data_IF_603987410623
#
_entry.id   IF_603987410623
#
_cell.length_a   1.000
_cell.length_b   1.000
_cell.length_c   1.000
_cell.angle_alpha   90.00
_cell.angle_beta   90.00
_cell.angle_gamma   90.00
#
_symmetry.space_group_name_H-M   'P 1'
#
loop_
_entity.id
_entity.type
_entity.pdbx_description
1 polymer ?
#
# COMPACT_ATOMS: atom_id res chain seq x y z
N UNK A 1 -13.99 23.42 38.21
CA UNK A 1 -14.20 22.14 36.74
C UNK A 1 -13.06 22.03 35.95
N UNK A 2 -12.18 21.12 36.40
CA UNK A 2 -10.86 21.18 35.50
C UNK A 2 -11.44 20.92 33.89
N UNK A 3 -11.18 21.36 32.78
CA UNK A 3 -11.13 21.17 31.83
C UNK A 3 -9.60 21.06 31.18
N UNK A 4 -10.19 20.05 30.30
CA UNK A 4 -8.34 19.51 29.77
C UNK A 4 -8.12 20.16 28.23
N UNK A 5 -7.58 21.37 27.83
CA UNK A 5 -7.40 21.76 26.46
C UNK A 5 -7.30 20.84 25.72
N UNK A 6 -7.79 20.82 24.22
CA UNK A 6 -6.83 20.15 22.98
C UNK A 6 -5.97 20.05 22.75
N UNK A 7 -5.17 19.44 22.13
CA UNK A 7 -3.78 19.37 21.47
C UNK A 7 -4.22 19.97 20.34
N UNK A 8 -4.59 19.71 19.50
CA UNK A 8 -4.68 20.16 18.49
C UNK A 8 -5.34 21.67 17.83
N UNK A 9 -6.30 21.80 18.28
CA UNK A 9 -6.80 23.80 18.67
C UNK A 9 -7.04 24.84 19.63
N UNK A 10 -6.72 23.68 21.07
CA UNK A 10 -6.71 24.56 22.08
C UNK A 10 -7.96 24.61 22.62
N UNK A 11 -9.13 24.25 22.07
CA UNK A 11 -10.26 24.26 22.68
C UNK A 11 -10.40 24.16 24.18
N UNK A 12 -11.47 24.03 24.81
CA UNK A 12 -11.50 23.64 26.15
C UNK A 12 -12.46 22.14 25.87
N UNK A 13 -12.25 20.65 26.34
CA UNK A 13 -12.67 19.65 26.48
C UNK A 13 -13.75 19.54 27.26
N UNK A 14 -14.79 18.64 27.58
CA UNK A 14 -15.71 18.73 28.39
C UNK A 14 -15.23 16.98 28.65
N UNK A 15 -14.98 16.62 29.90
CA UNK A 15 -14.85 15.65 30.11
C UNK A 15 -15.96 14.43 29.95
N UNK A 16 -15.08 13.28 29.83
CA UNK A 16 -15.96 12.38 29.12
C UNK A 16 -16.33 11.83 27.70
N UNK A 17 -16.00 13.25 26.56
CA UNK A 17 -16.53 13.01 25.44
C UNK A 17 -14.70 12.41 24.55
N UNK A 18 -15.14 11.88 23.68
CA UNK A 18 -14.13 10.76 23.03
C UNK A 18 -13.39 11.92 21.89
N UNK A 19 -14.28 12.62 21.50
CA UNK A 19 -13.64 13.98 20.58
C UNK A 19 -13.88 15.40 20.51
N UNK A 20 -12.78 16.18 20.06
CA UNK A 20 -13.05 17.71 20.39
C UNK A 20 -14.37 18.19 19.49
N UNK A 21 -15.41 18.94 19.59
CA UNK A 21 -16.24 19.28 19.26
C UNK A 21 -16.14 20.51 18.45
N UNK A 22 -14.95 21.05 18.52
CA UNK A 22 -14.46 21.84 17.58
C UNK A 22 -13.61 21.74 16.43
N UNK A 23 -12.98 20.90 16.33
CA UNK A 23 -12.04 20.06 15.42
C UNK A 23 -12.09 18.56 14.66
N UNK A 24 -12.56 17.69 15.66
CA UNK A 24 -12.76 16.25 15.32
C UNK A 24 -12.39 15.48 15.55
N UNK A 25 -10.99 15.83 16.18
CA UNK A 25 -10.29 14.81 17.03
C UNK A 25 -10.16 14.45 17.64
N UNK A 26 -9.40 12.98 18.08
CA UNK A 26 -9.63 12.41 19.60
C UNK A 26 -9.24 12.99 20.67
N UNK A 27 -9.44 12.44 21.85
CA UNK A 27 -9.28 13.34 22.95
C UNK A 27 -8.23 12.53 23.37
N UNK A 28 -7.07 12.80 23.95
CA UNK A 28 -6.02 11.67 24.68
C UNK A 28 -6.15 11.11 25.75
N UNK A 29 -7.29 11.32 26.83
CA UNK A 29 -8.29 10.74 27.54
C UNK A 29 -8.82 9.63 26.98
N UNK A 30 -8.87 9.66 26.12
CA UNK A 30 -9.75 8.37 25.13
C UNK A 30 -9.20 6.92 24.80
N UNK A 31 -7.73 7.90 24.51
CA UNK A 31 -6.94 6.70 24.11
C UNK A 31 -6.00 5.86 25.32
N UNK A 32 -6.76 6.37 26.55
CA UNK A 32 -5.97 5.24 27.61
C UNK A 32 -6.90 4.62 28.35
N UNK A 33 -8.78 5.09 27.87
CA UNK A 33 -9.59 4.17 28.07
C UNK A 33 -10.12 3.15 26.64
N UNK A 34 -9.95 3.11 25.75
CA UNK A 34 -10.14 2.62 24.59
C UNK A 34 -9.08 1.34 23.93
N UNK A 35 -7.64 1.02 24.85
CA UNK A 35 -6.99 0.42 24.65
C UNK A 35 -7.24 -0.76 25.76
N UNK A 36 -7.95 -0.37 26.76
CA UNK A 36 -8.54 -1.84 27.80
C UNK A 36 -9.42 -2.66 27.79
N UNK A 37 -10.13 -2.25 26.85
CA UNK A 37 -11.33 -2.94 26.69
C UNK A 37 -11.79 -4.38 25.65
N UNK A 38 -10.62 -4.33 24.78
CA UNK A 38 -10.72 -5.20 23.71
C UNK A 38 -9.88 -6.40 23.12
N UNK A 39 -8.57 -6.03 23.78
CA UNK A 39 -7.12 -7.13 23.27
C UNK A 39 -6.63 -7.38 24.18
N UNK A 40 -6.83 -8.07 25.56
CA UNK A 40 -5.93 -8.70 26.33
C UNK A 40 -7.03 -9.95 26.31
N UNK A 41 -6.69 -11.02 25.32
CA UNK A 41 -6.98 -12.48 25.77
C UNK A 41 -5.51 -12.93 26.65
N UNK A 42 -5.84 -12.64 27.72
CA UNK A 42 -5.09 -13.29 28.54
C UNK A 42 -4.66 -15.00 28.01
N UNK A 43 -3.11 -14.78 27.93
CA UNK A 43 -3.05 -16.61 27.38
C UNK A 43 -2.30 -17.41 29.09
N UNK A 44 -3.88 -17.58 29.61
CA UNK A 44 -3.85 -18.34 31.27
C UNK A 44 -3.93 -19.75 30.43
N UNK A 45 -3.06 -20.51 30.78
CA UNK A 45 -3.29 -22.05 31.13
C UNK A 45 -4.63 -22.81 30.82
N UNK A 46 -4.45 -23.95 30.21
CA UNK A 46 -5.93 -25.21 30.38
C UNK A 46 -7.07 -24.24 30.23
N UNK A 47 -7.41 -24.57 28.97
CA UNK A 47 -8.86 -24.82 28.37
C UNK A 47 -8.46 -26.30 27.47
N UNK A 48 -9.00 -27.33 27.28
CA UNK A 48 -9.22 -28.33 26.92
C UNK A 48 -10.45 -28.26 26.39
N UNK A 49 -10.81 -28.11 25.33
CA UNK A 49 -11.72 -27.78 24.56
C UNK A 49 -11.77 -29.12 23.74
N UNK A 50 -12.58 -30.28 23.46
CA UNK A 50 -12.82 -31.21 22.86
C UNK A 50 -13.36 -30.92 21.39
N UNK A 51 -13.11 -30.69 20.36
CA UNK A 51 -13.13 -30.79 19.33
C UNK A 51 -12.05 -31.67 18.84
N UNK A 52 -13.82 -32.96 18.93
CA UNK A 52 -12.90 -33.92 18.17
C UNK A 52 -13.08 -34.04 16.03
N UNK A 53 -11.74 -33.97 16.36
CA UNK A 53 -11.85 -33.99 14.68
C UNK A 53 -12.51 -35.53 14.56
N UNK A 54 -14.27 -35.79 14.24
CA UNK A 54 -14.89 -36.60 13.05
C UNK A 54 -14.63 -36.25 12.28
N UNK A 55 -13.92 -37.56 11.28
CA UNK A 55 -13.90 -37.81 10.19
C UNK A 55 -12.57 -37.57 9.27
N UNK A 56 -11.45 -37.80 9.53
CA UNK A 56 -10.47 -38.23 9.00
C UNK A 56 -10.00 -39.85 8.64
N UNK A 57 -11.16 -39.62 7.07
CA UNK A 57 -11.41 -41.24 6.60
C UNK A 57 -9.94 -41.40 6.17
N UNK A 58 -9.12 -41.83 5.82
CA UNK A 58 -7.73 -42.49 5.56
C UNK A 58 -8.37 -42.82 4.07
N UNK A 59 -8.73 -42.15 2.66
CA UNK A 59 -8.89 -42.64 1.37
C UNK A 59 -7.45 -43.06 1.17
N UNK A 60 -6.94 -44.42 1.61
CA UNK A 60 -6.12 -45.50 0.85
C UNK A 60 -6.34 -45.63 -1.12
N UNK A 61 -5.26 -45.82 -1.40
CA UNK A 61 -5.06 -45.90 -2.66
C UNK A 61 -5.97 -46.88 -3.04
N UNK A 62 -6.60 -47.05 -3.64
CA UNK A 62 -7.84 -48.28 -4.08
C UNK A 62 -7.49 -48.43 -5.76
N UNK A 63 -6.27 -49.08 -5.74
CA UNK A 63 -5.62 -50.12 -6.57
C UNK A 63 -5.40 -51.36 -6.43
N UNK A 64 -6.44 -52.11 -6.03
CA UNK A 64 -5.76 -53.57 -6.16
C UNK A 64 -5.42 -54.01 -7.25
N UNK A 65 -4.14 -54.58 -7.47
CA UNK A 65 -3.57 -55.29 -8.65
C UNK A 65 -4.38 -56.65 -9.09
N UNK A 66 -4.93 -57.24 -10.08
CA UNK A 66 -5.23 -58.57 -10.34
C UNK A 66 -4.25 -59.24 -10.60
N UNK A 67 -3.85 -60.48 -9.52
CA UNK A 67 -2.64 -61.55 -9.51
C UNK A 67 -3.65 -62.34 -9.99
N UNK A 68 -3.44 -63.05 -11.80
CA UNK A 68 -3.25 -64.49 -11.67
C UNK A 68 -4.42 -64.35 -12.91
N UNK A 69 -3.81 -65.27 -13.99
CA UNK A 69 -4.35 -65.86 -14.53
C UNK A 69 -4.34 -66.24 -16.40
N UNK A 70 -2.90 -66.74 -16.80
CA UNK A 70 -2.61 -66.65 -17.58
C UNK A 70 -3.43 -66.74 -19.04
N UNK A 71 -3.14 -66.46 -20.25
CA UNK A 71 -3.41 -66.77 -21.87
C UNK A 71 -2.68 -65.76 -22.51
N UNK A 72 -2.58 -66.30 -23.69
CA UNK A 72 -1.42 -66.18 -24.59
C UNK A 72 -1.18 -65.09 -25.80
N UNK A 73 -0.62 -64.67 -25.75
CA UNK A 73 0.55 -63.49 -27.41
C UNK A 73 -0.96 -63.34 -28.17
N UNK A 74 -1.95 -62.44 -28.56
CA UNK A 74 -1.89 -61.76 -30.10
C UNK A 74 -0.94 -60.37 -30.03
N UNK A 75 -0.02 -60.75 -30.84
CA UNK A 75 0.36 -59.69 -31.34
C UNK A 75 -0.29 -58.28 -32.04
N UNK A 76 -0.59 -57.64 -31.23
CA UNK A 76 -1.13 -56.19 -31.43
C UNK A 76 -0.16 -55.15 -31.54
N UNK A 77 0.80 -55.27 -32.60
CA UNK A 77 1.21 -54.14 -32.88
C UNK A 77 0.64 -52.25 -32.20
N UNK A 78 1.51 -51.88 -31.50
CA UNK A 78 1.27 -50.49 -30.23
C UNK A 78 1.51 -49.89 -31.78
N UNK A 79 1.03 -49.32 -32.59
CA UNK A 79 0.36 -48.01 -32.76
C UNK A 79 0.47 -46.40 -32.00
N UNK A 80 1.79 -46.37 -32.17
CA UNK A 80 1.78 -44.81 -31.66
C UNK A 80 0.79 -44.31 -31.01
N UNK A 81 0.32 -44.17 -29.71
CA UNK A 81 -0.09 -42.92 -29.24
C UNK A 81 0.61 -41.74 -29.00
N UNK A 82 0.71 -41.16 -30.11
CA UNK A 82 1.31 -39.83 -29.91
C UNK A 82 0.44 -38.82 -28.81
N UNK A 83 1.14 -38.50 -28.14
CA UNK A 83 0.00 -37.69 -27.04
C UNK A 83 -0.24 -36.52 -27.89
N UNK A 84 -1.24 -36.47 -28.88
CA UNK A 84 -2.05 -34.83 -28.86
C UNK A 84 -2.63 -34.48 -27.93
N UNK A 85 -2.10 -33.94 -26.93
CA UNK A 85 -2.89 -33.47 -25.44
C UNK A 85 -2.44 -32.00 -25.13
N UNK A 86 -1.35 -31.29 -25.48
CA UNK A 86 -1.45 -30.42 -25.13
C UNK A 86 -1.37 -28.89 -26.46
N UNK A 87 -2.24 -28.76 -26.61
CA UNK A 87 -2.85 -27.43 -27.22
C UNK A 87 -4.10 -26.44 -26.75
N UNK A 88 -4.85 -26.97 -25.22
CA UNK A 88 -5.84 -26.22 -25.18
C UNK A 88 -5.61 -24.55 -24.35
N UNK A 89 -4.59 -24.82 -23.00
CA UNK A 89 -3.77 -23.38 -22.29
C UNK A 89 -3.77 -22.37 -23.35
N UNK A 90 -3.38 -22.55 -24.49
CA UNK A 90 -3.28 -20.51 -25.07
C UNK A 90 -4.41 -19.98 -25.52
N UNK A 91 -5.62 -20.99 -25.48
CA UNK A 91 -6.88 -20.30 -26.75
C UNK A 91 -7.45 -19.55 -25.29
N UNK A 92 -7.17 -20.12 -24.40
CA UNK A 92 -8.16 -18.99 -23.05
C UNK A 92 -6.98 -17.74 -22.64
N UNK A 93 -6.05 -18.43 -22.61
CA UNK A 93 -4.86 -16.87 -22.84
C UNK A 93 -5.22 -15.46 -24.04
N UNK A 94 -5.74 -16.17 -24.83
CA UNK A 94 -5.62 -15.38 -25.96
C UNK A 94 -7.20 -14.30 -25.91
N UNK A 95 -8.16 -15.36 -25.26
CA UNK A 95 -9.48 -15.10 -24.80
C UNK A 95 -9.86 -13.67 -24.05
N UNK A 96 -8.81 -13.83 -22.85
CA UNK A 96 -8.65 -12.87 -21.51
C UNK A 96 -8.13 -11.73 -22.01
N UNK A 97 -6.72 -11.96 -23.12
CA UNK A 97 -6.02 -10.55 -23.83
C UNK A 97 -7.26 -9.75 -24.58
N UNK A 98 -8.07 -10.47 -25.37
CA UNK A 98 -8.54 -9.84 -26.17
C UNK A 98 -10.42 -8.95 -25.61
N UNK A 99 -10.31 -9.86 -24.17
CA UNK A 99 -11.68 -9.01 -23.38
C UNK A 99 -10.85 -7.54 -22.68
N UNK A 100 -9.24 -8.10 -22.48
CA UNK A 100 -8.75 -7.22 -21.75
C UNK A 100 -8.14 -6.02 -22.64
N UNK A 101 -8.37 -5.79 -23.70
CA UNK A 101 -8.05 -5.21 -24.90
C UNK A 101 -9.43 -4.31 -25.39
N UNK A 102 -10.89 -5.34 -25.16
CA UNK A 102 -11.96 -4.59 -25.67
C UNK A 102 -12.15 -3.47 -24.60
N UNK A 103 -12.10 -4.08 -23.41
CA UNK A 103 -12.43 -3.04 -21.93
C UNK A 103 -11.55 -1.67 -22.08
N UNK A 104 -10.60 -1.98 -22.15
CA UNK A 104 -9.33 -0.64 -22.55
C UNK A 104 -9.97 0.18 -23.72
N UNK A 105 -10.63 -0.39 -24.61
CA UNK A 105 -10.63 0.38 -26.30
C UNK A 105 -11.96 1.20 -25.57
N UNK A 106 -13.23 0.53 -24.54
CA UNK A 106 -14.52 1.23 -24.39
C UNK A 106 -13.61 2.06 -23.32
N UNK A 107 -12.80 1.96 -22.58
CA UNK A 107 -12.54 3.06 -21.22
C UNK A 107 -11.76 4.78 -21.84
N UNK A 108 -10.88 4.35 -23.28
CA UNK A 108 -10.59 5.11 -23.78
C UNK A 108 -11.77 6.31 -25.01
N UNK A 109 -12.27 5.00 -25.17
CA UNK A 109 -13.53 6.25 -26.17
C UNK A 109 -14.27 6.87 -25.10
N UNK A 110 -14.93 6.20 -23.80
CA UNK A 110 -15.39 6.95 -22.68
C UNK A 110 -15.10 8.28 -22.11
N UNK A 111 -13.64 8.12 -22.13
CA UNK A 111 -12.22 9.39 -21.60
C UNK A 111 -12.33 10.18 -22.85
N UNK A 112 -12.72 10.10 -24.03
CA UNK A 112 -12.67 11.13 -25.14
C UNK A 112 -14.21 11.72 -25.41
N UNK A 113 -15.46 11.27 -24.60
CA UNK A 113 -16.59 12.06 -24.64
C UNK A 113 -16.84 12.49 -23.94
N UNK A 114 -16.35 12.07 -22.68
CA UNK A 114 -16.79 12.94 -21.57
C UNK A 114 -15.35 14.13 -21.65
N UNK A 115 -14.86 14.38 -22.07
CA UNK A 115 -13.49 15.85 -22.40
C UNK A 115 -14.34 16.84 -23.29
N UNK A 116 -15.78 16.73 -23.89
CA UNK A 116 -16.13 17.42 -24.64
C UNK A 116 -17.61 18.12 -23.77
N UNK A 117 -17.47 17.83 -22.80
CA UNK A 117 -18.85 18.32 -21.87
C UNK A 117 -17.91 19.17 -20.41
N UNK A 118 -16.74 19.41 -20.54
CA UNK A 118 -16.31 20.57 -19.76
C UNK A 118 -16.45 21.74 -20.22
N UNK A 119 -17.65 22.65 -19.88
CA UNK A 119 -17.68 23.96 -20.43
C UNK A 119 -16.88 24.89 -19.36
N UNK A 120 -16.31 25.52 -19.39
CA UNK A 120 -15.55 26.03 -18.29
C UNK A 120 -16.87 27.38 -17.97
N UNK A 121 -17.06 26.77 -16.54
CA UNK A 121 -18.17 27.76 -15.75
C UNK A 121 -17.93 29.35 -15.48
N UNK A 122 -18.44 30.01 -16.68
CA UNK A 122 -18.22 31.63 -16.49
C UNK A 122 -18.16 32.20 -15.27
N UNK A 123 -17.72 32.62 -14.53
CA UNK A 123 -18.40 33.27 -13.24
C UNK A 123 -18.97 34.38 -13.08
N UNK A 124 -19.75 34.38 -12.19
CA UNK A 124 -20.66 35.63 -12.71
C UNK A 124 -19.95 36.97 -11.95
N UNK A 125 -20.15 38.11 -12.94
CA UNK A 125 -20.04 39.58 -12.37
C UNK A 125 -20.24 39.72 -10.87
N UNK A 126 -19.41 40.63 -10.55
CA UNK A 126 -19.79 40.98 -9.06
C UNK A 126 -20.30 42.08 -9.00
N UNK A 127 -21.59 41.58 -7.95
CA UNK A 127 -22.54 42.58 -7.50
C UNK A 127 -22.02 43.35 -6.39
N UNK A 128 -21.73 44.39 -6.42
CA UNK A 128 -21.45 45.82 -5.58
C UNK A 128 -22.18 45.36 -4.07
N UNK A 129 -21.36 44.99 -3.39
CA UNK A 129 -21.90 45.38 -1.40
C UNK A 129 -21.02 45.98 -0.62
N UNK A 130 -21.15 46.88 -0.71
CA UNK A 130 -20.87 48.39 -0.02
C UNK A 130 -21.05 47.50 1.48
N UNK A 131 -19.50 47.26 2.45
CA UNK A 131 -20.27 46.89 3.91
C UNK A 131 -18.56 47.69 4.70
N UNK A 132 -19.08 48.26 5.73
CA UNK A 132 -18.57 49.57 6.50
C UNK A 132 -16.65 49.13 6.80
N UNK A 133 -16.11 49.62 6.32
CA UNK A 133 -14.52 49.22 6.63
C UNK A 133 -13.87 49.32 8.12
N UNK A 134 -13.92 47.81 8.20
CA UNK A 134 -12.89 47.85 9.34
C UNK A 134 -11.41 47.72 9.26
N UNK A 135 -10.46 49.36 9.40
CA UNK A 135 -9.40 49.56 9.18
C UNK A 135 -8.25 48.34 9.52
N UNK A 136 -8.00 47.53 8.89
CA UNK A 136 -6.88 46.74 9.51
C UNK A 136 -5.35 47.63 9.37
N UNK A 137 -4.71 47.20 9.79
CA UNK A 137 -3.26 47.96 10.64
C UNK A 137 -2.36 47.14 9.84
N UNK A 138 -1.83 48.30 9.13
CA UNK A 138 -0.31 48.04 7.77
C UNK A 138 0.36 46.54 7.86
N UNK A 139 -0.09 45.79 6.65
CA UNK A 139 0.70 44.85 6.94
C UNK A 139 2.06 44.95 6.67
N UNK A 140 2.96 44.04 7.56
CA UNK A 140 4.79 44.54 7.34
C UNK A 140 4.66 43.80 5.80
N UNK A 141 5.82 44.74 5.32
CA UNK A 141 6.50 44.36 4.30
C UNK A 141 6.97 42.52 3.96
N UNK A 142 6.12 42.24 3.22
CA UNK A 142 6.02 40.79 2.55
C UNK A 142 7.77 40.50 2.07
N UNK A 143 8.37 39.46 2.70
CA UNK A 143 10.03 39.31 2.49
C UNK A 143 9.84 38.75 1.30
N UNK A 144 11.14 39.03 0.16
CA UNK A 144 11.04 38.83 -1.49
C UNK A 144 11.09 37.05 -1.33
N UNK A 145 9.93 36.60 -1.61
CA UNK A 145 9.94 34.87 -2.10
C UNK A 145 11.21 35.04 -2.92
N UNK A 146 11.91 33.93 -2.51
CA UNK A 146 13.08 33.31 -3.62
C UNK A 146 12.14 32.40 -4.76
N UNK A 147 11.68 33.43 -5.64
CA UNK A 147 11.56 32.24 -6.84
C UNK A 147 12.81 31.42 -6.99
N UNK A 148 13.47 30.39 -6.78
CA UNK A 148 14.41 29.78 -6.92
C UNK A 148 13.96 28.29 -6.83
N UNK A 149 13.11 27.68 -7.96
CA UNK A 149 12.48 26.08 -7.75
C UNK A 149 14.06 25.43 -8.18
N UNK A 150 14.86 24.76 -7.34
CA UNK A 150 16.23 23.69 -7.80
C UNK A 150 15.70 23.14 -9.03
N UNK A 151 16.83 22.48 -10.20
CA UNK A 151 16.57 22.03 -11.17
C UNK A 151 16.99 20.42 -10.26
N UNK A 152 15.52 19.67 -10.13
CA UNK A 152 15.56 18.23 -9.68
C UNK A 152 17.14 17.80 -10.47
N UNK A 153 18.28 18.04 -10.49
CA UNK A 153 19.25 17.30 -10.58
C UNK A 153 19.31 15.75 -9.98
N UNK A 154 18.48 14.76 -10.68
CA UNK A 154 18.54 13.43 -10.05
C UNK A 154 20.36 12.53 -10.17
N UNK A 155 20.50 13.15 -9.39
CA UNK A 155 21.80 12.31 -8.64
C UNK A 155 21.04 10.73 -8.11
N UNK A 156 21.91 10.04 -9.29
CA UNK A 156 21.29 8.88 -9.00
C UNK A 156 22.20 8.06 -7.39
N UNK A 157 21.82 7.96 -6.65
CA UNK A 157 22.35 7.49 -4.94
C UNK A 157 22.31 5.98 -5.70
N UNK A 158 23.57 5.49 -5.18
CA UNK A 158 24.13 4.33 -5.11
C UNK A 158 23.47 3.51 -4.07
N UNK A 159 23.13 2.52 -4.56
CA UNK A 159 22.09 1.39 -3.35
C UNK A 159 22.79 1.45 -1.84
N UNK A 160 23.95 1.08 -2.14
CA UNK A 160 24.49 1.17 -0.73
C UNK A 160 24.06 2.08 0.17
N UNK A 161 24.22 3.30 -0.55
CA UNK A 161 23.63 4.57 0.57
C UNK A 161 22.33 4.67 1.12
N UNK A 162 21.37 4.00 0.15
CA UNK A 162 19.84 3.88 0.36
C UNK A 162 19.51 2.44 1.80
N UNK A 163 20.52 2.25 2.18
CA UNK A 163 20.47 1.30 3.42
C UNK A 163 20.21 1.35 5.10
N UNK A 164 19.64 1.30 5.60
CA UNK A 164 18.38 1.82 6.94
C UNK A 164 19.25 1.64 7.63
N UNK A 165 19.77 1.89 8.68
CA UNK A 165 21.00 1.33 9.62
C UNK A 165 20.01 0.55 10.90
N UNK A 166 21.11 -0.65 10.53
CA UNK A 166 20.69 -1.87 11.67
C UNK A 166 19.51 -2.32 10.96
N UNK A 167 19.26 -2.19 9.92
CA UNK A 167 18.58 -3.13 9.07
C UNK A 167 18.88 -4.36 8.24
N UNK A 168 18.18 -5.15 8.54
CA UNK A 168 18.63 -6.37 7.78
C UNK A 168 18.56 -6.31 6.19
N UNK A 169 19.08 -6.91 5.29
CA UNK A 169 18.72 -7.04 4.11
C UNK A 169 17.84 -8.41 3.82
N UNK A 170 16.84 -8.32 3.22
CA UNK A 170 16.23 -9.72 3.09
C UNK A 170 16.22 -10.28 1.24
N UNK A 171 16.47 -9.27 0.45
CA UNK A 171 16.73 -9.27 -0.75
C UNK A 171 17.41 -8.23 -1.30
N UNK A 172 18.10 -8.64 -2.37
CA UNK A 172 18.38 -7.55 -3.33
C UNK A 172 18.36 -8.31 -4.61
N UNK A 173 17.72 -7.86 -5.45
CA UNK A 173 18.14 -7.91 -6.85
C UNK A 173 17.57 -6.77 -7.19
N UNK A 174 19.06 -7.13 -8.15
CA UNK A 174 19.46 -6.44 -9.39
C UNK A 174 18.95 -6.91 -10.52
N UNK A 175 18.52 -6.10 -11.64
CA UNK A 175 17.45 -6.40 -12.96
C UNK A 175 18.24 -5.09 -13.93
N UNK A 176 18.54 -5.69 -14.85
CA UNK A 176 19.62 -4.46 -16.39
C UNK A 176 18.07 -2.81 -16.20
N UNK A 177 16.93 -3.19 -16.01
CA UNK A 177 16.16 -1.69 -15.68
C UNK A 177 15.85 -1.17 -14.24
N UNK A 178 15.77 -1.96 -13.48
CA UNK A 178 14.94 -1.78 -11.96
C UNK A 178 16.18 -2.80 -10.80
N UNK A 179 16.58 -1.75 -10.25
CA UNK A 179 16.96 -2.34 -9.05
C UNK A 179 15.62 -2.45 -7.52
N UNK A 180 15.54 -3.26 -6.87
CA UNK A 180 15.13 -4.06 -5.93
C UNK A 180 15.70 -3.88 -4.72
N UNK A 181 15.14 -3.66 -3.53
CA UNK A 181 16.32 -4.01 -2.25
C UNK A 181 15.14 -4.02 -1.34
N UNK A 182 15.09 -4.98 -0.46
CA UNK A 182 13.67 -5.16 0.39
C UNK A 182 15.31 -5.70 1.71
N UNK A 183 14.45 -4.17 2.68
CA UNK A 183 15.02 -4.28 4.22
C UNK A 183 14.46 -4.31 5.32
N UNK A 184 14.42 -5.10 5.99
CA UNK A 184 13.75 -5.17 7.07
C UNK A 184 14.23 -4.64 8.72
N UNK A 185 13.72 -3.67 9.36
CA UNK A 185 14.36 -3.44 10.81
C UNK A 185 13.01 -3.16 12.23
N UNK A 186 13.39 -3.44 12.83
CA UNK A 186 12.63 -3.58 14.18
C UNK A 186 12.04 -2.04 15.07
N UNK A 187 13.03 -0.90 14.15
CA UNK A 187 13.00 0.14 14.23
C UNK A 187 11.07 0.70 14.05
N UNK A 188 10.43 1.69 14.79
CA UNK A 188 9.19 2.29 14.33
C UNK A 188 9.33 2.94 12.78
N UNK A 189 7.97 2.89 12.24
CA UNK A 189 7.70 3.44 11.16
C UNK A 189 8.24 4.48 11.01
N UNK A 190 7.64 5.61 11.93
CA UNK A 190 7.82 7.04 12.03
C UNK A 190 9.29 7.47 11.66
N UNK A 191 10.14 6.61 12.80
CA UNK A 191 11.69 6.51 12.22
C UNK A 191 12.21 6.60 11.47
N UNK A 192 11.98 5.36 10.86
CA UNK A 192 12.63 5.00 9.41
C UNK A 192 12.00 6.07 8.11
N UNK A 193 10.60 6.34 8.42
CA UNK A 193 9.90 7.51 7.38
C UNK A 193 10.61 8.65 7.10
N UNK A 194 10.91 8.90 8.14
CA UNK A 194 11.44 10.45 8.82
C UNK A 194 13.12 10.28 8.25
N UNK A 195 13.88 9.27 8.91
CA UNK A 195 15.33 8.90 8.03
C UNK A 195 14.85 9.12 6.79
N UNK A 196 14.42 8.06 5.48
CA UNK A 196 14.33 8.30 3.99
C UNK A 196 13.79 9.61 3.67
N UNK A 197 12.70 10.00 4.34
CA UNK A 197 12.49 11.50 3.80
C UNK A 197 13.50 12.66 3.35
N UNK A 198 14.71 12.69 4.89
CA UNK A 198 15.97 13.17 4.63
C UNK A 198 16.83 12.97 4.13
N UNK A 199 17.01 11.41 3.88
CA UNK A 199 17.68 10.91 2.84
C UNK A 199 17.79 11.13 1.41
N UNK A 200 16.90 10.78 0.84
CA UNK A 200 16.24 10.64 -0.38
C UNK A 200 15.61 12.17 -0.73
N UNK A 201 15.78 13.26 -0.20
CA UNK A 201 14.93 14.19 -0.14
C UNK A 201 14.05 14.28 -1.08
N UNK A 202 12.76 13.45 -0.08
CA UNK A 202 10.90 12.91 -1.18
C UNK A 202 10.50 14.12 -1.52
N UNK A 203 10.56 14.24 -2.60
CA UNK A 203 9.76 15.28 -3.76
C UNK A 203 8.04 15.23 -3.23
N UNK A 204 7.62 13.65 -2.89
CA UNK A 204 6.17 13.40 -2.58
C UNK A 204 6.12 12.32 -1.84
N UNK A 205 5.36 12.60 -0.04
CA UNK A 205 5.05 11.45 0.57
C UNK A 205 3.83 11.64 0.72
N UNK A 206 2.79 10.20 0.41
CA UNK A 206 1.73 9.32 0.59
C UNK A 206 1.84 8.67 1.73
N UNK A 207 1.17 8.74 2.82
CA UNK A 207 0.95 7.82 3.80
C UNK A 207 -0.67 7.35 3.99
N UNK A 208 -1.14 5.66 4.00
CA UNK A 208 -2.04 5.46 3.84
C UNK A 208 -2.39 4.85 5.51
N UNK A 209 -3.15 5.12 6.00
CA UNK A 209 -3.93 4.16 6.82
C UNK A 209 -3.09 4.42 8.35
N UNK A 210 -1.67 4.81 8.50
CA UNK A 210 -0.74 4.94 9.79
C UNK A 210 0.18 3.92 9.80
N UNK A 211 -0.19 2.67 8.68
CA UNK A 211 0.85 1.61 8.54
C UNK A 211 1.49 1.28 7.10
N UNK A 212 1.61 2.58 6.81
CA UNK A 212 2.28 2.69 5.14
C UNK A 212 2.65 3.68 4.66
N UNK A 213 4.00 4.32 4.50
CA UNK A 213 4.40 5.32 3.96
C UNK A 213 4.66 5.05 2.32
N UNK A 214 4.96 5.84 2.01
CA UNK A 214 5.39 5.42 0.19
C UNK A 214 5.90 7.24 -0.12
N UNK A 215 7.40 6.86 -0.22
CA UNK A 215 8.26 7.97 -0.45
C UNK A 215 8.71 7.86 -1.92
N UNK A 216 8.79 9.07 -2.52
CA UNK A 216 9.10 9.08 -4.13
C UNK A 216 10.23 10.26 -4.45
N UNK A 217 11.53 10.14 -5.28
CA UNK A 217 12.39 10.92 -5.32
C UNK A 217 13.06 10.35 -6.82
N UNK A 218 12.81 11.07 -8.18
CA UNK A 218 13.10 11.11 -9.19
C UNK A 218 12.49 9.37 -9.44
N UNK A 219 13.32 9.02 -9.75
CA UNK A 219 13.31 7.35 -10.27
C UNK A 219 13.53 6.15 -8.97
N UNK A 220 13.49 7.08 -7.57
CA UNK A 220 13.76 6.03 -6.69
C UNK A 220 12.37 6.28 -5.58
N UNK A 221 11.53 4.97 -5.63
CA UNK A 221 10.68 4.62 -4.49
C UNK A 221 10.56 3.91 -3.39
N UNK A 222 10.39 4.49 -2.27
CA UNK A 222 10.64 4.01 -0.94
C UNK A 222 9.35 3.48 -0.35
N UNK A 223 8.99 2.32 -0.34
CA UNK A 223 7.44 1.71 0.56
C UNK A 223 8.07 1.30 1.53
N UNK A 224 7.33 1.63 2.82
CA UNK A 224 7.89 1.84 3.91
C UNK A 224 6.58 0.95 4.83
N UNK A 225 6.54 -0.36 4.74
CA UNK A 225 5.19 -0.66 5.97
C UNK A 225 5.51 -1.10 7.14
N UNK A 226 4.53 -0.90 7.69
CA UNK A 226 4.66 -2.14 9.89
C UNK A 226 3.82 -2.43 9.65
N UNK A 227 4.61 -4.09 10.31
CA UNK A 227 4.01 -5.18 10.16
C UNK A 227 4.05 -5.93 11.73
N UNK A 228 3.45 -5.97 12.37
CA UNK A 228 3.87 -6.05 13.59
C UNK A 228 4.61 -5.72 14.81
N UNK A 229 5.57 -5.67 14.96
CA UNK A 229 6.82 -5.65 15.43
C UNK A 229 8.02 -4.57 14.63
N UNK A 230 7.50 -5.44 13.14
CA UNK A 230 9.07 -4.66 12.31
C UNK A 230 8.31 -4.20 10.89
N UNK A 231 9.33 -2.99 10.75
CA UNK A 231 9.20 -2.38 9.50
C UNK A 231 10.07 -2.96 8.22
N UNK A 232 8.98 -3.27 6.77
CA UNK A 232 9.64 -3.66 5.64
C UNK A 232 10.06 -2.55 4.91
N UNK A 233 10.96 -2.71 4.86
CA UNK A 233 11.43 -1.35 3.85
C UNK A 233 11.94 -1.59 1.98
N UNK A 234 10.94 -1.29 1.37
CA UNK A 234 11.11 -1.71 -0.26
C UNK A 234 11.41 -0.52 -1.27
N UNK A 235 13.06 -1.12 -1.68
CA UNK A 235 13.97 0.48 -2.29
C UNK A 235 12.95 -0.12 -3.48
N UNK A 236 12.65 0.73 -4.43
CA UNK A 236 12.46 0.29 -6.15
C UNK A 236 13.53 1.37 -7.00
N UNK A 237 14.66 1.16 -7.38
CA UNK A 237 15.45 2.42 -7.92
C UNK A 237 15.50 2.14 -9.81
N UNK A 238 14.60 2.77 -10.39
CA UNK A 238 15.13 3.11 -12.17
C UNK A 238 16.16 3.25 -12.66
N UNK A 239 16.91 2.65 -13.28
CA UNK A 239 18.21 3.06 -14.43
C UNK A 239 17.79 3.99 -15.00
N UNK A 240 18.69 4.87 -15.08
CA UNK A 240 18.43 6.14 -16.24
C UNK A 240 19.50 5.73 -17.39
N UNK A 241 18.53 5.17 -18.40
CA UNK A 241 19.30 5.52 -20.13
C UNK A 241 19.49 6.41 -20.45
#
# INVERSE_FOLDING_TARGET
MSSVPCTHCGAAITPGTKFCRKCGQPSLDAASVSEAATRVFEATADRTAPTQTWNAQPTGPAYLSPTGGASPLEDMTTKSLEATGRKQKSTLAVAIIAILLAVFALFAIGMILRGRNAQPTQAPPAAAATGPETVLPPLPPLPPHPSGEPPASGASTSTSELIYPGAETVMDMKNSRENFLELRTSDPLDRVVDWYTTKIKAAEIIRTRGTEAILRSGKTSVIISSRGNATNILIKQGVEN
#
